data_IF_686093107057
#
_entry.id   IF_686093107057
#
_cell.length_a   1.000
_cell.length_b   1.000
_cell.length_c   1.000
_cell.angle_alpha   90.00
_cell.angle_beta   90.00
_cell.angle_gamma   90.00
#
_symmetry.space_group_name_H-M   'P 1'
#
loop_
_entity.id
_entity.type
_entity.pdbx_description
1 polymer ?
#
# COMPACT_ATOMS: atom_id res chain seq x y z
N UNK A 1 12.78 11.24 2.25
CA UNK A 1 11.44 11.20 1.96
C UNK A 1 10.43 12.56 2.22
N UNK A 2 10.24 11.94 3.69
CA UNK A 2 9.71 12.68 4.26
C UNK A 2 9.54 14.20 4.04
N UNK A 3 11.20 14.55 4.52
CA UNK A 3 11.16 15.88 3.91
C UNK A 3 11.38 16.32 2.59
N UNK A 4 10.98 15.43 1.62
CA UNK A 4 11.11 15.87 0.09
C UNK A 4 9.55 16.20 0.13
N UNK A 5 8.88 15.53 0.35
CA UNK A 5 7.50 15.72 0.70
C UNK A 5 7.02 16.82 1.50
N UNK A 6 7.90 17.09 2.49
CA UNK A 6 7.23 18.54 3.05
C UNK A 6 7.99 20.14 2.05
N UNK A 7 9.27 20.07 1.32
CA UNK A 7 9.87 20.92 1.17
C UNK A 7 9.66 21.27 -0.30
N UNK A 8 9.57 20.03 -1.20
CA UNK A 8 9.58 20.42 -2.67
C UNK A 8 7.68 20.37 -3.08
N UNK A 9 6.88 20.75 -2.22
CA UNK A 9 5.30 20.87 -2.54
C UNK A 9 4.39 19.71 -2.65
N UNK A 10 4.66 18.52 -2.14
CA UNK A 10 4.23 17.58 -2.66
C UNK A 10 3.31 17.62 -1.66
N UNK A 11 3.18 17.63 -0.37
CA UNK A 11 2.54 17.81 0.81
C UNK A 11 1.27 18.96 0.76
N UNK A 12 1.57 20.36 -0.05
CA UNK A 12 1.00 20.60 -0.27
C UNK A 12 -0.30 20.84 -1.30
N UNK A 13 0.58 19.89 -2.45
CA UNK A 13 -0.17 18.97 -3.53
C UNK A 13 -1.24 17.72 -3.05
N UNK A 14 -1.54 17.62 -1.58
CA UNK A 14 -1.76 17.14 -1.12
C UNK A 14 -1.25 15.25 -0.86
N UNK A 15 -0.06 14.99 -1.42
CA UNK A 15 0.42 13.73 -0.80
C UNK A 15 1.22 13.53 0.46
N UNK A 16 0.05 13.11 1.46
CA UNK A 16 0.79 12.92 2.70
C UNK A 16 0.80 11.66 3.53
N UNK A 17 0.66 10.81 2.49
CA UNK A 17 1.23 9.32 3.34
C UNK A 17 2.81 8.93 2.47
N UNK A 18 3.39 8.94 3.48
CA UNK A 18 4.98 7.78 3.34
C UNK A 18 4.74 6.18 3.74
N UNK A 19 4.46 5.51 3.06
CA UNK A 19 4.10 4.01 2.86
C UNK A 19 5.35 3.22 2.77
N UNK A 20 6.02 2.12 3.87
CA UNK A 20 6.38 1.31 3.49
C UNK A 20 6.63 0.06 2.99
N UNK A 21 6.95 -0.51 2.54
CA UNK A 21 6.76 -1.54 1.59
C UNK A 21 7.36 -2.47 2.83
N UNK A 22 7.14 -4.39 1.89
CA UNK A 22 7.64 -5.33 2.49
C UNK A 22 9.21 -5.30 2.45
N UNK A 23 9.70 -5.96 3.52
CA UNK A 23 11.54 -6.55 3.75
C UNK A 23 11.87 -5.09 4.93
N UNK A 24 10.69 -5.19 5.87
CA UNK A 24 11.31 -3.43 6.61
C UNK A 24 11.36 -4.48 8.00
N UNK A 25 10.83 -5.65 8.41
CA UNK A 25 11.24 -6.35 9.63
C UNK A 25 12.32 -6.92 9.62
N UNK A 26 12.75 -7.63 11.11
CA UNK A 26 13.65 -8.91 11.14
C UNK A 26 12.37 -9.94 10.34
N UNK A 27 13.36 -11.40 10.12
CA UNK A 27 12.12 -13.02 9.79
C UNK A 27 11.81 -13.42 11.12
N UNK A 28 11.77 -12.73 11.72
CA UNK A 28 11.25 -13.37 13.18
C UNK A 28 10.62 -12.72 14.39
N UNK A 29 9.55 -12.73 14.77
CA UNK A 29 8.69 -11.86 15.87
C UNK A 29 9.45 -12.46 17.20
N UNK A 30 9.05 -11.19 17.71
CA UNK A 30 10.07 -11.15 19.25
C UNK A 30 8.21 -11.19 20.37
N UNK A 31 8.59 -11.85 21.17
CA UNK A 31 6.93 -12.03 22.47
C UNK A 31 6.24 -11.90 21.34
N UNK A 32 5.73 -12.77 19.93
CA UNK A 32 4.98 -13.10 19.06
C UNK A 32 4.84 -11.47 18.77
N UNK A 33 5.34 -10.50 18.73
CA UNK A 33 5.43 -9.72 18.13
C UNK A 33 5.99 -9.17 16.61
N UNK A 34 5.41 -7.86 15.94
CA UNK A 34 6.59 -7.84 15.02
C UNK A 34 7.61 -6.85 15.33
N UNK A 35 8.74 -6.98 14.96
CA UNK A 35 9.64 -6.35 15.29
C UNK A 35 10.15 -5.87 14.02
N UNK A 36 11.12 -4.37 13.70
CA UNK A 36 11.29 -3.75 12.87
C UNK A 36 13.31 -4.08 12.67
N UNK A 37 13.92 -4.33 11.52
CA UNK A 37 15.32 -4.43 11.44
C UNK A 37 15.94 -3.45 11.89
N UNK A 38 17.02 -3.49 13.55
CA UNK A 38 17.73 -2.77 13.60
C UNK A 38 18.51 -2.56 13.57
N UNK A 39 18.97 -2.61 12.69
CA UNK A 39 20.31 -2.22 11.54
C UNK A 39 19.55 -1.34 10.73
N UNK A 40 18.31 -1.72 10.22
CA UNK A 40 17.80 -0.38 9.02
C UNK A 40 17.17 0.72 10.02
N UNK A 41 16.64 0.40 10.97
CA UNK A 41 15.37 1.18 11.99
C UNK A 41 16.04 1.05 13.46
N UNK A 42 17.31 1.94 13.44
CA UNK A 42 17.89 1.68 15.01
C UNK A 42 16.78 2.30 16.03
N UNK A 43 16.15 3.32 16.05
CA UNK A 43 15.45 3.75 16.77
C UNK A 43 13.93 3.29 16.87
N UNK A 44 13.46 2.05 15.93
CA UNK A 44 12.46 1.50 16.25
C UNK A 44 11.30 2.03 15.32
N UNK A 45 10.72 1.21 14.87
CA UNK A 45 9.47 1.64 13.98
C UNK A 45 8.32 2.65 14.01
N UNK A 46 8.52 3.34 15.86
CA UNK A 46 7.19 3.94 16.57
C UNK A 46 8.03 5.37 16.36
N UNK A 47 9.31 5.74 16.36
CA UNK A 47 10.88 6.49 15.96
C UNK A 47 10.78 6.82 14.44
N UNK A 48 10.10 6.14 13.59
CA UNK A 48 9.76 6.27 12.15
C UNK A 48 8.64 6.90 11.59
N UNK A 49 7.47 6.51 12.37
CA UNK A 49 6.39 7.11 12.37
C UNK A 49 6.26 8.25 13.16
N UNK A 50 6.83 8.93 14.19
CA UNK A 50 6.55 10.06 14.99
C UNK A 50 7.76 11.29 13.83
N UNK A 51 8.93 10.69 13.07
CA UNK A 51 9.55 11.37 12.51
C UNK A 51 8.75 11.72 11.24
N UNK A 52 7.75 10.92 10.59
CA UNK A 52 7.08 11.58 9.57
C UNK A 52 5.83 12.44 9.78
N UNK A 53 5.22 12.12 11.22
CA UNK A 53 4.37 13.00 11.64
C UNK A 53 4.46 14.30 11.95
N UNK A 54 5.93 14.42 12.69
CA UNK A 54 6.60 15.88 12.41
C UNK A 54 6.53 16.49 11.72
N UNK A 55 6.55 16.50 9.91
CA UNK A 55 6.55 16.77 9.12
C UNK A 55 5.20 17.28 9.12
N UNK A 56 4.14 16.48 9.34
CA UNK A 56 2.68 16.72 9.16
C UNK A 56 2.15 15.96 8.39
N UNK A 57 3.20 14.76 8.16
CA UNK A 57 2.82 13.75 6.92
C UNK A 57 2.15 12.12 7.75
N UNK A 58 1.52 11.45 6.79
CA UNK A 58 1.34 10.20 7.60
C UNK A 58 1.71 8.75 7.55
N UNK A 59 2.28 8.01 8.02
CA UNK A 59 3.16 7.02 8.54
C UNK A 59 2.11 5.70 8.12
N UNK A 60 2.64 5.15 6.90
CA UNK A 60 1.80 3.98 6.28
C UNK A 60 2.69 2.52 6.20
N UNK A 61 2.52 0.87 6.30
CA UNK A 61 2.84 -0.03 6.98
C UNK A 61 2.15 -1.36 6.16
N UNK A 62 3.69 -2.14 5.35
CA UNK A 62 3.10 -3.37 5.13
C UNK A 62 2.79 -3.99 5.88
N UNK A 63 1.98 -5.63 5.53
CA UNK A 63 2.17 -6.88 5.69
C UNK A 63 1.40 -7.12 5.16
N UNK A 64 1.37 -8.58 5.15
CA UNK A 64 0.91 -10.14 4.49
C UNK A 64 -0.32 -10.62 5.60
N UNK A 65 -1.36 -10.93 4.72
CA UNK A 65 -2.42 -11.89 5.28
C UNK A 65 -2.49 -13.32 5.43
N UNK A 66 -0.74 -13.65 5.08
CA UNK A 66 -0.63 -14.85 5.27
C UNK A 66 0.58 -15.13 6.28
N UNK A 67 1.03 -16.40 6.32
CA UNK A 67 1.96 -16.84 7.33
C UNK A 67 3.50 -16.26 7.43
N UNK A 68 3.55 -15.64 5.95
CA UNK A 68 4.91 -15.08 6.02
C UNK A 68 4.47 -13.87 4.38
N UNK A 69 5.20 -12.62 4.35
CA UNK A 69 5.49 -11.98 3.47
C UNK A 69 5.85 -12.29 2.40
N UNK A 70 5.21 -12.04 0.62
CA UNK A 70 5.98 -12.25 -0.20
C UNK A 70 7.68 -12.51 -0.18
N UNK A 71 8.25 -11.68 0.27
CA UNK A 71 9.34 -11.58 1.14
C UNK A 71 10.30 -12.40 1.77
N UNK A 72 8.84 -13.17 2.12
CA UNK A 72 9.66 -14.40 3.10
C UNK A 72 9.37 -13.86 4.78
N UNK A 73 9.22 -12.74 5.12
CA UNK A 73 8.98 -11.81 6.79
C UNK A 73 7.45 -12.49 7.08
N UNK A 74 7.76 -12.43 8.60
CA UNK A 74 6.61 -12.81 9.32
C UNK A 74 5.63 -12.07 8.99
N UNK A 75 4.34 -12.81 8.46
CA UNK A 75 3.27 -12.13 8.28
C UNK A 75 2.29 -12.41 9.07
N UNK A 76 0.89 -11.65 9.05
CA UNK A 76 -0.36 -11.58 10.01
C UNK A 76 -1.17 -12.84 10.19
N UNK A 77 -1.03 -13.46 9.52
CA UNK A 77 -1.64 -14.96 10.12
C UNK A 77 -1.69 -14.79 11.27
N UNK A 78 -2.96 -15.67 12.18
CA UNK A 78 -3.23 -15.74 13.61
C UNK A 78 -2.58 -14.64 14.38
N UNK A 79 -2.03 -13.39 13.97
CA UNK A 79 -1.90 -12.71 14.59
C UNK A 79 -2.62 -10.91 14.90
N UNK A 80 -3.37 -11.22 13.86
CA UNK A 80 -4.57 -10.03 13.32
C UNK A 80 -4.37 -9.38 14.59
N UNK A 81 -4.80 -9.59 15.73
CA UNK A 81 -5.21 -8.43 16.61
C UNK A 81 -4.21 -8.07 17.30
N UNK A 82 -3.28 -8.53 17.38
CA UNK A 82 -1.40 -8.65 18.21
C UNK A 82 -0.93 -7.67 17.32
N UNK A 83 -1.40 -7.89 16.11
CA UNK A 83 -0.33 -6.96 14.99
C UNK A 83 -0.82 -5.61 15.19
N UNK A 84 -2.43 -5.41 14.50
CA UNK A 84 -3.10 -4.63 14.65
C UNK A 84 -3.06 -3.56 15.75
N UNK A 85 -2.73 -4.02 16.92
CA UNK A 85 -2.43 -3.33 18.37
C UNK A 85 -0.80 -2.89 18.06
N UNK A 86 -0.15 -3.40 17.56
CA UNK A 86 1.29 -3.14 17.33
C UNK A 86 1.51 -1.75 16.46
N UNK A 87 0.45 -1.92 15.48
CA UNK A 87 0.79 -1.02 14.19
C UNK A 87 -0.15 0.21 15.00
N UNK A 88 -0.92 0.24 15.86
CA UNK A 88 -1.29 1.47 16.76
C UNK A 88 -0.89 2.29 17.72
N UNK A 89 0.22 1.20 18.43
CA UNK A 89 1.07 1.65 19.38
C UNK A 89 2.38 2.19 18.76
N UNK A 90 2.91 1.81 17.60
CA UNK A 90 3.61 2.67 17.26
C UNK A 90 2.78 3.80 15.87
N UNK A 91 1.57 4.28 16.15
CA UNK A 91 1.44 5.42 15.11
C UNK A 91 1.26 5.07 14.32
N UNK A 92 0.94 4.21 13.31
CA UNK A 92 0.96 3.85 11.68
C UNK A 92 -0.90 4.39 11.30
N UNK A 93 -1.13 4.89 10.27
CA UNK A 93 -2.13 5.68 9.64
C UNK A 93 -2.70 4.61 8.44
N UNK A 94 -1.89 4.24 7.95
CA UNK A 94 -1.92 3.06 6.56
C UNK A 94 -1.58 1.52 7.01
N UNK A 95 -2.52 0.81 6.21
CA UNK A 95 -1.54 -0.59 6.65
C UNK A 95 -2.25 -1.15 4.96
N UNK A 96 -0.79 -1.55 4.13
CA UNK A 96 -0.74 -2.53 3.29
C UNK A 96 -0.99 -3.67 3.15
N UNK A 97 -1.72 -4.56 2.49
CA UNK A 97 -2.06 -6.05 2.96
C UNK A 97 -1.68 -7.01 1.75
N UNK A 98 -1.06 -7.54 1.23
CA UNK A 98 -0.39 -8.79 0.42
C UNK A 98 -1.24 -10.05 0.59
N UNK A 99 -1.58 -11.10 -0.48
CA UNK A 99 -1.94 -12.63 -0.04
C UNK A 99 -1.03 -13.74 -0.28
N UNK A 100 0.18 -13.61 -0.25
CA UNK A 100 1.07 -14.78 0.21
C UNK A 100 1.22 -15.45 0.94
N UNK A 101 1.23 -16.61 0.92
CA UNK A 101 1.50 -18.27 1.56
C UNK A 101 -0.01 -18.07 2.65
N UNK A 102 -1.17 -17.66 1.87
CA UNK A 102 -2.15 -17.92 2.58
C UNK A 102 -3.29 -18.65 1.11
N UNK A 103 -4.00 -19.72 2.15
CA UNK A 103 -4.81 -20.79 0.56
C UNK A 103 -6.07 -20.18 1.44
N UNK A 104 -6.38 -19.48 2.10
CA UNK A 104 -7.69 -18.97 2.66
C UNK A 104 -7.97 -17.47 2.27
N UNK A 105 -8.96 -17.51 1.13
CA UNK A 105 -9.32 -16.18 0.33
C UNK A 105 -10.57 -15.62 0.94
N UNK A 106 -11.38 -16.01 2.09
CA UNK A 106 -12.30 -16.07 2.58
C UNK A 106 -12.93 -15.03 3.80
N UNK A 107 -12.82 -15.08 4.79
CA UNK A 107 -13.10 -13.92 6.06
C UNK A 107 -11.68 -13.12 6.63
N UNK A 108 -10.83 -13.69 6.38
CA UNK A 108 -9.12 -13.31 6.75
C UNK A 108 -8.61 -11.99 6.30
N UNK A 109 -8.99 -11.39 4.91
CA UNK A 109 -9.02 -9.71 5.02
C UNK A 109 -10.31 -8.68 5.79
N UNK A 110 -11.78 -9.52 6.65
CA UNK A 110 -12.42 -9.27 7.38
C UNK A 110 -12.03 -8.99 8.73
N UNK A 111 -11.44 -10.57 9.20
CA UNK A 111 -10.73 -10.39 10.61
C UNK A 111 -9.60 -9.48 10.71
N UNK A 112 -8.56 -9.09 9.54
CA UNK A 112 -7.87 -8.19 9.75
C UNK A 112 -8.56 -6.83 9.87
N UNK A 113 -9.71 -6.57 9.28
CA UNK A 113 -9.64 -4.78 9.19
C UNK A 113 -10.30 -4.68 10.73
N UNK A 114 -11.80 -5.91 10.82
CA UNK A 114 -12.31 -5.72 12.51
C UNK A 114 -10.59 -5.53 13.51
N UNK A 115 -9.87 -6.32 13.37
CA UNK A 115 -8.86 -5.84 14.23
C UNK A 115 -8.28 -4.74 14.14
N UNK A 116 -7.97 -3.90 13.53
CA UNK A 116 -7.66 -2.60 12.79
C UNK A 116 -8.22 -1.69 13.13
N UNK A 117 -9.91 -2.00 12.86
CA UNK A 117 -10.82 -0.95 13.21
C UNK A 117 -10.75 -1.03 15.00
N UNK A 118 -10.58 -2.24 16.00
CA UNK A 118 -10.77 -2.55 17.46
C UNK A 118 -9.37 -2.31 17.99
N UNK A 119 -8.52 -1.85 17.31
CA UNK A 119 -6.84 -1.11 17.64
C UNK A 119 -7.28 0.38 18.53
N UNK A 120 -8.56 1.22 18.19
CA UNK A 120 -8.60 2.29 18.72
C UNK A 120 -7.84 3.36 17.64
N UNK A 121 -7.15 3.27 16.68
CA UNK A 121 -6.88 4.53 15.86
C UNK A 121 -7.04 3.80 14.75
N UNK A 122 -7.36 5.53 14.16
CA UNK A 122 -7.70 5.04 12.53
C UNK A 122 -6.62 4.75 11.62
N UNK A 123 -7.01 3.55 10.72
CA UNK A 123 -6.10 3.00 9.90
C UNK A 123 -6.38 2.83 8.82
N UNK A 124 -6.13 3.50 7.73
CA UNK A 124 -6.34 3.44 6.09
C UNK A 124 -6.21 1.82 5.78
N UNK A 125 -7.07 0.98 5.30
CA UNK A 125 -6.72 -0.68 5.14
C UNK A 125 -6.74 -0.44 3.20
N UNK A 126 -5.62 -1.09 3.04
CA UNK A 126 -5.41 -1.75 1.59
C UNK A 126 -5.30 -2.72 1.54
N UNK A 127 -6.16 -3.27 0.84
CA UNK A 127 -6.38 -4.59 0.06
C UNK A 127 -5.96 -5.53 -1.03
N UNK A 128 -5.31 -6.02 -1.02
CA UNK A 128 -5.09 -7.17 -2.37
C UNK A 128 -5.79 -7.98 -2.71
N UNK A 129 -7.64 -8.43 -1.94
CA UNK A 129 -8.26 -9.33 -2.14
C UNK A 129 -8.68 -9.92 -3.68
N UNK A 130 -9.16 -8.41 -4.01
CA UNK A 130 -9.53 -9.41 -4.87
C UNK A 130 -9.08 -9.49 -6.31
N UNK A 131 -7.55 -9.06 -6.66
CA UNK A 131 -6.70 -9.74 -7.07
C UNK A 131 -6.29 -11.21 -7.24
N UNK A 132 -6.16 -11.14 -5.84
CA UNK A 132 -5.51 -12.81 -5.09
C UNK A 132 -6.67 -13.57 -5.32
N UNK A 133 -8.30 -13.39 -5.17
CA UNK A 133 -9.57 -14.41 -5.14
C UNK A 133 -9.03 -14.51 -6.90
N UNK A 134 -9.09 -13.40 -7.94
CA UNK A 134 -9.05 -13.59 -8.85
C UNK A 134 -8.03 -14.93 -10.00
N UNK A 135 -6.93 -14.50 -9.57
CA UNK A 135 -5.91 -15.52 -9.15
C UNK A 135 -6.24 -17.08 -8.48
N UNK A 136 -6.95 -17.18 -7.87
CA UNK A 136 -7.18 -18.76 -7.63
C UNK A 136 -8.89 -19.07 -8.52
N UNK A 137 -8.94 -18.25 -9.31
CA UNK A 137 -11.03 -18.22 -9.75
C UNK A 137 -11.45 -18.21 -8.82
N UNK A 138 -11.63 -16.93 -8.14
CA UNK A 138 -12.73 -16.90 -7.21
C UNK A 138 -13.23 -15.55 -7.51
N UNK A 139 -14.68 -15.16 -8.19
CA UNK A 139 -15.36 -13.96 -8.48
C UNK A 139 -15.06 -13.29 -7.42
N UNK A 140 -14.59 -12.23 -6.89
CA UNK A 140 -14.55 -11.04 -6.47
C UNK A 140 -15.90 -10.63 -5.64
N UNK A 141 -15.99 -10.96 -4.08
CA UNK A 141 -17.35 -9.86 -4.00
C UNK A 141 -17.41 -8.32 -3.54
N UNK A 142 -17.50 -7.65 -4.53
CA UNK A 142 -17.11 -5.84 -4.08
C UNK A 142 -17.80 -5.35 -3.35
N UNK A 143 -18.90 -5.55 -3.30
CA UNK A 143 -20.05 -4.94 -2.11
C UNK A 143 -19.15 -5.52 -0.70
N UNK A 144 -18.63 -6.46 -0.52
CA UNK A 144 -18.35 -7.21 0.72
C UNK A 144 -16.47 -6.03 0.83
N UNK A 145 -15.82 -6.44 -0.09
CA UNK A 145 -14.47 -5.49 -0.21
C UNK A 145 -14.73 -3.69 0.01
N UNK A 146 -15.78 -3.05 -0.20
CA UNK A 146 -15.79 -2.15 -0.10
C UNK A 146 -16.46 -1.82 1.15
N UNK A 147 -16.46 -2.60 2.27
CA UNK A 147 -17.19 -2.52 3.54
C UNK A 147 -16.07 -2.81 4.00
N UNK A 148 -15.29 -3.98 3.43
CA UNK A 148 -13.75 -3.79 4.68
C UNK A 148 -12.91 -3.32 4.43
N UNK A 149 -12.70 -2.77 3.51
CA UNK A 149 -11.24 -2.18 2.57
C UNK A 149 -11.49 -0.62 2.03
N UNK A 150 -10.33 0.34 3.15
CA UNK A 150 -10.63 1.53 1.98
C UNK A 150 -10.09 1.56 0.67
N UNK A 151 -9.08 0.47 0.24
CA UNK A 151 -8.66 0.66 -0.81
C UNK A 151 -8.45 -0.61 -1.37
N UNK A 152 -8.62 -1.25 -2.75
CA UNK A 152 -8.34 -2.49 -3.24
C UNK A 152 -7.58 -2.32 -4.41
N UNK A 153 -6.56 -3.49 -4.37
CA UNK A 153 -5.87 -4.08 -5.90
C UNK A 153 -6.97 -4.81 -6.90
N UNK A 154 -7.42 -4.66 -8.17
CA UNK A 154 -8.07 -5.54 -8.93
C UNK A 154 -6.91 -6.34 -10.09
N UNK A 155 -5.79 -5.39 -10.19
CA UNK A 155 -4.87 -5.71 -11.58
C UNK A 155 -3.76 -6.43 -11.04
N UNK A 156 -2.87 -6.88 -11.79
CA UNK A 156 -1.33 -7.02 -11.58
C UNK A 156 -0.47 -5.79 -11.17
N UNK A 157 0.79 -5.91 -10.85
CA UNK A 157 1.67 -4.57 -10.90
C UNK A 157 1.86 -3.89 -11.62
N UNK A 158 2.11 -2.47 -11.67
CA UNK A 158 2.31 -1.18 -12.60
C UNK A 158 3.67 -1.26 -12.98
N UNK A 159 4.24 -1.77 -14.48
CA UNK A 159 5.63 -1.26 -14.30
C UNK A 159 6.06 -0.08 -15.00
N UNK A 160 7.51 -0.29 -15.73
CA UNK A 160 7.59 1.02 -16.18
C UNK A 160 7.30 1.06 -17.90
N UNK A 161 6.53 0.53 -18.63
CA UNK A 161 6.30 0.42 -19.94
C UNK A 161 4.96 0.82 -19.67
N UNK A 162 4.49 1.78 -21.01
CA UNK A 162 3.40 1.88 -21.19
C UNK A 162 2.43 0.79 -21.60
N UNK A 163 2.39 -0.54 -21.90
CA UNK A 163 1.57 -1.64 -22.06
C UNK A 163 1.35 -1.97 -21.07
N UNK A 164 2.14 -2.07 -19.59
CA UNK A 164 1.96 -2.11 -18.08
C UNK A 164 0.62 -1.25 -18.00
N UNK A 165 0.96 -0.34 -18.02
CA UNK A 165 0.46 0.94 -17.45
C UNK A 165 -1.04 0.68 -18.51
N UNK A 166 -1.35 0.66 -19.47
CA UNK A 166 -1.99 0.65 -20.63
C UNK A 166 -2.92 -1.10 -20.64
N UNK A 167 -2.54 -2.21 -20.07
CA UNK A 167 -2.92 -3.22 -19.67
C UNK A 167 -4.06 -2.95 -18.27
N UNK A 168 -3.39 -2.51 -17.45
CA UNK A 168 -4.04 -2.11 -16.03
C UNK A 168 -5.36 -0.86 -16.45
N UNK A 169 -5.57 0.28 -16.91
CA UNK A 169 -6.30 0.71 -17.59
C UNK A 169 -7.87 0.49 -18.16
N UNK A 170 -7.06 -0.73 -19.41
CA UNK A 170 -7.97 -1.61 -20.25
C UNK A 170 -8.84 -2.43 -18.97
N UNK A 171 -8.28 -3.09 -18.35
CA UNK A 171 -8.46 -3.89 -16.89
C UNK A 171 -9.57 -3.41 -16.20
N UNK A 172 -9.21 -2.06 -15.44
CA UNK A 172 -10.35 -1.25 -15.02
C UNK A 172 -11.86 -0.74 -15.86
N UNK A 173 -11.30 -0.25 -17.12
CA UNK A 173 -12.36 0.17 -18.08
C UNK A 173 -13.26 -1.63 -18.45
N UNK A 174 -13.27 -2.54 -18.25
CA UNK A 174 -13.88 -3.61 -18.51
C UNK A 174 -14.54 -3.72 -17.58
N UNK A 175 -14.33 -3.32 -16.33
CA UNK A 175 -14.67 -3.77 -15.31
C UNK A 175 -15.71 -2.78 -14.63
N UNK A 176 -15.81 -1.81 -15.21
CA UNK A 176 -16.15 -0.57 -14.50
C UNK A 176 -17.46 -0.57 -14.14
N UNK A 177 -18.52 -0.82 -14.66
CA UNK A 177 -20.37 -1.16 -14.53
C UNK A 177 -19.83 -1.94 -13.10
N UNK A 178 -19.25 -3.09 -12.92
CA UNK A 178 -18.90 -3.47 -10.82
C UNK A 178 -18.30 -2.75 -10.14
N UNK A 179 -17.21 -1.81 -10.72
CA UNK A 179 -16.17 -1.04 -10.01
C UNK A 179 -16.88 0.13 -9.58
N UNK A 180 -17.57 1.05 -10.84
CA UNK A 180 -17.78 2.17 -10.36
C UNK A 180 -19.46 2.46 -9.10
N UNK A 181 -20.11 1.25 -8.87
CA UNK A 181 -21.12 0.68 -8.71
C UNK A 181 -20.79 0.75 -6.63
N UNK A 182 -19.33 0.43 -6.68
CA UNK A 182 -18.87 0.09 -5.48
C UNK A 182 -17.79 1.01 -4.85
N UNK A 183 -17.46 2.23 -5.58
CA UNK A 183 -16.22 2.98 -5.02
C UNK A 183 -17.37 4.31 -4.90
N UNK A 184 -16.79 4.81 -3.88
CA UNK A 184 -16.97 6.20 -3.67
C UNK A 184 -16.15 6.65 -2.08
N UNK A 185 -16.21 7.82 -1.43
CA UNK A 185 -15.69 8.03 -0.04
C UNK A 185 -15.05 6.92 0.65
N UNK A 186 -14.12 6.74 0.89
CA UNK A 186 -13.46 5.72 1.84
C UNK A 186 -13.58 4.58 1.31
N UNK A 187 -13.87 4.26 -0.15
CA UNK A 187 -13.51 2.68 -0.32
C UNK A 187 -13.52 2.96 -2.31
N UNK A 188 -11.90 2.78 -2.42
CA UNK A 188 -11.36 3.12 -4.08
C UNK A 188 -11.17 1.68 -4.48
N UNK A 189 -11.01 2.06 -6.31
CA UNK A 189 -10.19 0.75 -6.98
C UNK A 189 -9.01 1.78 -6.27
N UNK A 190 -8.20 -0.02 -6.34
CA UNK A 190 -6.25 0.89 -6.36
C UNK A 190 -5.93 -0.07 -7.95
N UNK A 191 -5.73 0.69 -9.11
CA UNK A 191 -5.52 0.65 -10.14
C UNK A 191 -3.48 0.66 -9.72
N UNK A 192 -2.68 0.32 -8.97
CA UNK A 192 -1.81 0.50 -8.82
C UNK A 192 -0.86 1.99 -8.72
N UNK A 193 1.17 2.04 -7.98
CA UNK A 193 1.34 3.11 -8.14
C UNK A 193 1.11 3.77 -9.46
N UNK A 194 1.65 4.97 -9.17
CA UNK A 194 1.87 5.90 -10.20
C UNK A 194 3.47 5.80 -10.72
N UNK A 195 3.43 5.59 -11.88
CA UNK A 195 5.03 5.05 -12.37
C UNK A 195 5.32 6.19 -13.03
N UNK A 196 6.29 7.38 -13.21
CA UNK A 196 7.05 7.94 -13.88
C UNK A 196 8.21 7.30 -14.42
N UNK A 197 8.86 7.50 -15.97
CA UNK A 197 10.15 6.72 -15.96
C UNK A 197 11.01 7.26 -15.08
N UNK A 198 11.81 6.43 -14.60
CA UNK A 198 13.55 7.49 -13.97
C UNK A 198 13.68 8.35 -15.05
N UNK A 199 14.19 9.71 -14.46
CA UNK A 199 15.13 10.52 -14.98
C UNK A 199 16.23 9.68 -15.81
N UNK A 200 15.74 9.55 -17.18
CA UNK A 200 17.22 8.91 -18.20
C UNK A 200 18.40 9.74 -17.59
N UNK A 201 19.63 9.20 -17.00
CA UNK A 201 20.62 9.38 -17.14
C UNK A 201 21.28 9.87 -18.06
N UNK A 202 20.90 10.87 -18.80
CA UNK A 202 21.63 11.61 -20.29
C UNK A 202 22.10 12.94 -19.66
N UNK A 203 23.41 12.32 -19.01
CA UNK A 203 24.95 13.47 -18.98
C UNK A 203 24.89 13.67 -20.23
N UNK A 204 24.14 14.95 -21.21
CA UNK A 204 24.53 16.07 -21.57
C UNK A 204 23.91 17.56 -21.40
N UNK A 205 24.43 18.18 -21.12
CA UNK A 205 24.26 19.65 -20.66
C UNK A 205 23.93 20.12 -22.11
N UNK A 206 23.23 20.28 -22.94
CA UNK A 206 23.15 21.23 -23.81
C UNK A 206 21.26 21.50 -23.77
N UNK A 207 20.97 22.58 -23.16
CA UNK A 207 19.45 23.35 -23.61
C UNK A 207 19.13 23.13 -25.04
N UNK A 208 17.96 22.47 -25.66
CA UNK A 208 17.37 23.27 -26.50
C UNK A 208 16.07 22.82 -26.96
N UNK A 209 14.85 23.28 -26.28
CA UNK A 209 13.74 23.51 -26.76
C UNK A 209 12.91 24.52 -26.70
N UNK A 210 13.42 25.93 -27.48
CA UNK A 210 12.30 26.83 -27.40
C UNK A 210 12.80 27.18 -28.93
N UNK A 211 12.09 26.90 -30.09
CA UNK A 211 12.11 27.80 -31.32
C UNK A 211 10.58 27.36 -31.82
N UNK A 212 9.30 28.51 -31.62
CA UNK A 212 8.59 28.62 -32.74
C UNK A 212 8.11 28.60 -33.83
N UNK A 213 7.39 28.09 -33.90
CA UNK A 213 6.61 27.95 -35.33
C UNK A 213 5.81 29.12 -35.54
N UNK A 214 5.77 30.32 -36.28
CA UNK A 214 4.68 31.34 -36.69
C UNK A 214 5.91 31.87 -38.14
N UNK A 215 5.09 31.94 -39.08
CA UNK A 215 5.92 32.77 -40.68
C UNK A 215 6.02 31.81 -41.76
#
# INVERSE_FOLDING_TARGET
MADRLMYDGYKAAGYEYVIIDDCWSFYYRSKGKLVGDTRRFPRGMKAVAEEVHDRGLKFGIYTDIGTKTCGGYPGSYGYYKTDAQTFADWGVDYVKLLHCHCNDFTAVYVEMGDALRSSGRDMVYSCKWPLYQQKAGITPNYKNISKTCNLWRNYDEVGYSWDSIYDAVKYEAANQDVLTEVSGPGAWTDPDAARSSPPRKTDDGSSHQKTRHSG
#
